data_IF_128413699818
#
_entry.id   IF_128413699818
#
_cell.length_a   1.000
_cell.length_b   1.000
_cell.length_c   1.000
_cell.angle_alpha   90.00
_cell.angle_beta   90.00
_cell.angle_gamma   90.00
#
_symmetry.space_group_name_H-M   'P 1'
#
loop_
_entity.id
_entity.type
_entity.pdbx_description
1 polymer ?
#
# COMPACT_ATOMS: atom_id res chain seq x y z
N UNK A 1 17.75 0.75 0.44
CA UNK A 1 16.76 0.03 -0.98
C UNK A 1 16.11 -1.11 -0.85
N UNK A 2 17.18 -2.38 -1.31
CA UNK A 2 16.56 -3.82 -0.74
C UNK A 2 15.43 -4.09 0.33
N UNK A 3 16.27 -3.74 1.75
CA UNK A 3 15.48 -3.66 2.54
C UNK A 3 14.06 -3.09 2.94
N UNK A 4 13.76 -2.06 2.22
CA UNK A 4 12.80 -1.50 2.30
C UNK A 4 11.47 -2.50 1.20
N UNK A 5 12.20 -2.44 -0.28
CA UNK A 5 11.25 -3.51 -0.70
C UNK A 5 11.14 -5.44 -0.82
N UNK A 6 12.17 -5.67 0.06
CA UNK A 6 12.14 -6.55 0.77
C UNK A 6 10.43 -6.54 1.87
N UNK A 7 10.94 -5.78 2.77
CA UNK A 7 9.88 -5.75 3.79
C UNK A 7 8.45 -5.13 3.52
N UNK A 8 8.23 -4.12 2.16
CA UNK A 8 7.15 -4.52 1.74
C UNK A 8 6.56 -5.27 1.13
N UNK A 9 6.67 -5.87 0.34
CA UNK A 9 6.93 -6.88 -0.60
C UNK A 9 6.30 -7.92 0.65
N UNK A 10 6.71 -8.31 1.77
CA UNK A 10 6.77 -9.25 2.82
C UNK A 10 5.21 -9.03 3.02
N UNK A 11 4.82 -7.30 3.46
CA UNK A 11 3.68 -7.14 4.06
C UNK A 11 2.95 -7.47 3.27
N UNK A 12 3.02 -6.64 1.76
CA UNK A 12 2.14 -7.31 1.28
C UNK A 12 1.44 -8.31 0.91
N UNK A 13 2.09 -9.52 1.18
CA UNK A 13 2.58 -10.68 0.46
C UNK A 13 1.24 -11.90 1.98
N UNK A 14 1.52 -10.64 2.83
CA UNK A 14 1.23 -10.97 4.28
C UNK A 14 -0.44 -11.20 4.54
N UNK A 15 -0.39 -9.95 4.34
CA UNK A 15 -1.77 -9.02 4.55
C UNK A 15 -3.04 -9.82 3.21
N UNK A 16 -2.38 -10.24 2.10
CA UNK A 16 -3.31 -10.72 0.94
C UNK A 16 -3.44 -12.04 1.65
N UNK A 17 -2.40 -13.28 1.95
CA UNK A 17 -2.83 -14.45 2.81
C UNK A 17 -3.93 -14.13 4.08
N UNK A 18 -3.45 -13.14 4.77
CA UNK A 18 -4.54 -13.30 5.78
C UNK A 18 -5.58 -13.27 5.90
N UNK A 19 -6.01 -12.44 4.34
CA UNK A 19 -7.10 -12.15 4.19
C UNK A 19 -7.83 -12.80 3.26
N UNK A 20 -7.07 -14.26 2.26
CA UNK A 20 -7.70 -14.81 1.44
C UNK A 20 -7.78 -16.30 2.53
N UNK A 21 -7.05 -16.37 3.31
CA UNK A 21 -7.63 -17.68 4.23
C UNK A 21 -8.01 -17.18 5.45
N UNK A 22 -8.05 -16.39 5.88
CA UNK A 22 -8.95 -15.72 7.51
C UNK A 22 -10.03 -14.45 7.03
N UNK A 23 -10.30 -13.78 5.85
CA UNK A 23 -10.50 -12.35 5.64
C UNK A 23 -12.33 -13.02 5.81
N UNK A 24 -12.88 -13.73 5.53
CA UNK A 24 -14.23 -14.66 5.85
C UNK A 24 -14.79 -14.39 6.98
N UNK A 25 -13.65 -15.45 8.06
CA UNK A 25 -14.05 -15.33 9.31
C UNK A 25 -13.75 -14.57 9.99
N UNK A 26 -13.12 -13.51 9.69
CA UNK A 26 -12.52 -12.11 10.42
C UNK A 26 -13.22 -10.74 10.27
N UNK A 27 -14.13 -10.85 9.26
CA UNK A 27 -15.36 -9.79 8.19
C UNK A 27 -16.19 -10.60 8.23
N UNK A 28 -16.68 -11.60 8.34
CA UNK A 28 -18.24 -11.79 8.62
C UNK A 28 -19.08 -11.81 6.99
N UNK A 29 -18.16 -11.72 6.19
CA UNK A 29 -18.88 -11.40 4.95
C UNK A 29 -18.74 -12.93 3.44
N UNK A 30 -19.69 -12.68 2.93
CA UNK A 30 -19.57 -13.26 1.62
C UNK A 30 -18.11 -13.69 0.97
N UNK A 31 -18.35 -14.79 0.50
CA UNK A 31 -17.16 -14.83 -0.71
C UNK A 31 -17.09 -13.92 -2.01
N UNK A 32 -18.22 -13.20 -2.17
CA UNK A 32 -17.90 -12.28 -3.85
C UNK A 32 -17.21 -10.81 -2.98
N UNK A 33 -18.47 -10.40 -1.27
CA UNK A 33 -17.53 -9.27 -0.58
C UNK A 33 -15.64 -9.33 -0.05
N UNK A 34 -15.59 -10.57 0.00
CA UNK A 34 -14.23 -10.95 0.95
C UNK A 34 -13.39 -10.57 -1.23
N UNK A 35 -13.31 -11.16 -1.66
CA UNK A 35 -12.33 -10.69 -3.06
C UNK A 35 -12.59 -9.88 -3.23
N UNK A 36 -13.68 -8.89 -3.16
CA UNK A 36 -13.49 -7.19 -3.59
C UNK A 36 -12.65 -6.30 -2.44
N UNK A 37 -12.75 -7.11 -1.40
CA UNK A 37 -12.36 -6.42 0.14
C UNK A 37 -10.60 -6.62 -0.05
N UNK A 38 -10.25 -8.25 -0.52
CA UNK A 38 -8.39 -8.09 -1.26
C UNK A 38 -8.48 -7.51 -1.74
N UNK A 39 -8.63 -7.36 -3.51
CA UNK A 39 -8.52 -6.53 -4.54
C UNK A 39 -8.36 -5.06 -3.91
N UNK A 40 -9.42 -4.36 -3.72
CA UNK A 40 -9.52 -3.02 -3.14
C UNK A 40 -8.27 -2.89 -2.05
N UNK A 41 -8.03 -3.63 -1.24
CA UNK A 41 -6.80 -3.50 -0.06
C UNK A 41 -5.80 -3.73 -0.92
N UNK A 42 -5.54 -4.49 -1.73
CA UNK A 42 -4.48 -4.60 -2.29
C UNK A 42 -3.80 -3.53 -3.00
N UNK A 43 -4.94 -2.76 -3.99
CA UNK A 43 -4.71 -1.49 -4.37
C UNK A 43 -4.31 -0.13 -3.52
N UNK A 44 -5.16 -0.38 -2.25
CA UNK A 44 -5.04 1.03 -1.51
C UNK A 44 -3.66 0.53 -0.78
N UNK A 45 -3.37 -0.94 -0.76
CA UNK A 45 -1.53 -0.82 -0.09
C UNK A 45 -0.66 -0.39 -1.43
N UNK A 46 -0.99 -0.46 -2.28
CA UNK A 46 0.16 0.02 -3.94
C UNK A 46 -0.53 1.94 -3.51
N UNK A 47 -1.19 2.02 -3.11
CA UNK A 47 -1.15 4.04 -3.04
C UNK A 47 -0.81 3.93 -2.04
N UNK A 48 -0.43 3.44 -0.63
CA UNK A 48 -0.09 3.92 0.70
C UNK A 48 1.79 3.52 0.43
N UNK A 49 2.10 2.50 -0.26
CA UNK A 49 3.21 2.08 -0.80
C UNK A 49 3.76 3.28 -1.96
N UNK A 50 3.31 4.02 -2.98
CA UNK A 50 3.68 4.68 -3.32
C UNK A 50 4.04 5.96 -2.53
N UNK A 51 3.33 6.74 -1.56
CA UNK A 51 3.92 7.35 -0.83
C UNK A 51 5.02 6.83 -0.16
N UNK A 52 5.03 6.10 0.98
CA UNK A 52 6.16 5.02 1.66
C UNK A 52 7.60 5.64 0.34
N UNK A 53 7.43 5.29 -0.94
CA UNK A 53 8.08 5.17 -1.42
C UNK A 53 8.98 6.39 -2.02
N UNK A 54 8.34 7.28 -2.01
CA UNK A 54 8.31 8.90 -2.49
C UNK A 54 9.31 9.66 -1.14
N UNK A 55 9.36 8.85 0.31
CA UNK A 55 9.55 9.54 1.75
C UNK A 55 11.06 8.43 2.14
N UNK A 56 11.47 8.02 0.84
CA UNK A 56 12.80 7.01 1.55
C UNK A 56 13.59 7.95 1.42
N UNK A 57 14.32 8.73 1.35
CA UNK A 57 15.55 9.89 1.77
C UNK A 57 15.03 11.09 2.67
N UNK A 58 13.92 11.43 2.80
CA UNK A 58 13.36 12.73 3.52
C UNK A 58 12.73 11.87 5.10
N UNK A 59 13.16 12.63 6.23
CA UNK A 59 12.83 11.36 7.59
C UNK A 59 10.81 12.81 7.45
N UNK A 60 10.57 13.87 7.00
CA UNK A 60 9.43 14.19 7.26
C UNK A 60 8.34 13.98 5.56
N UNK A 61 7.60 13.29 6.12
CA UNK A 61 6.82 12.12 4.97
C UNK A 61 5.67 13.28 4.08
N UNK A 62 5.43 14.08 5.19
CA UNK A 62 4.58 15.41 4.73
C UNK A 62 4.90 16.46 4.23
N UNK A 63 6.52 17.01 4.39
CA UNK A 63 7.05 17.80 3.66
C UNK A 63 7.27 17.93 1.94
N UNK A 64 6.30 18.87 1.61
CA UNK A 64 5.83 18.48 -0.25
C UNK A 64 5.49 17.48 -0.87
N UNK A 65 4.80 17.05 -0.05
CA UNK A 65 3.54 16.31 -0.90
C UNK A 65 2.64 17.01 -1.98
N UNK A 66 2.11 17.94 -1.81
CA UNK A 66 1.81 18.93 -2.36
C UNK A 66 2.08 19.57 -3.93
N UNK A 67 3.66 20.09 -3.70
CA UNK A 67 4.46 20.79 -3.84
C UNK A 67 4.51 19.78 -5.48
N UNK A 68 4.70 18.53 -5.06
CA UNK A 68 5.07 17.85 -6.35
C UNK A 68 3.27 17.79 -7.18
N UNK A 69 2.98 18.41 -7.92
CA UNK A 69 1.55 18.42 -9.34
C UNK A 69 1.50 17.59 -9.77
N UNK A 70 2.94 16.52 -10.18
CA UNK A 70 2.42 15.04 -11.09
C UNK A 70 2.25 14.00 -9.78
N UNK A 71 2.77 14.06 -8.97
CA UNK A 71 2.57 12.69 -7.69
C UNK A 71 1.52 12.67 -7.15
N UNK A 72 0.51 14.71 -6.67
CA UNK A 72 -0.86 14.38 -6.47
C UNK A 72 -1.65 14.10 -7.68
N UNK A 73 -1.23 14.53 -8.82
CA UNK A 73 -2.24 13.50 -10.26
C UNK A 73 -2.14 12.27 -9.94
N UNK A 74 -0.71 11.45 -9.95
CA UNK A 74 -0.90 10.18 -10.06
C UNK A 74 -1.72 9.68 -9.04
N UNK A 75 -1.65 9.76 -7.66
CA UNK A 75 -2.62 9.50 -6.78
C UNK A 75 -4.05 9.62 -6.64
N UNK A 76 -4.09 10.77 -7.26
CA UNK A 76 -5.53 11.57 -7.42
C UNK A 76 -6.50 10.41 -8.26
N UNK A 77 -5.59 10.18 -9.64
CA UNK A 77 -6.31 9.72 -10.49
C UNK A 77 -5.81 7.79 -10.10
N UNK A 78 -5.52 7.28 -9.45
CA UNK A 78 -5.19 6.19 -8.89
C UNK A 78 -6.48 5.85 -7.82
N UNK A 79 -7.08 6.62 -6.68
CA UNK A 79 -7.70 6.61 -6.02
C UNK A 79 -9.23 6.76 -6.78
N UNK A 80 -9.45 8.04 -8.21
CA UNK A 80 -10.52 7.87 -8.66
C UNK A 80 -10.43 6.43 -9.65
N UNK A 81 -9.93 5.92 -10.33
CA UNK A 81 -9.80 4.47 -10.84
C UNK A 81 -10.40 3.88 -10.50
N UNK A 82 -9.73 3.44 -9.08
CA UNK A 82 -10.34 2.72 -7.86
C UNK A 82 -11.14 2.69 -7.28
N UNK A 83 -12.30 3.96 -7.27
CA UNK A 83 -13.70 4.08 -6.86
C UNK A 83 -14.37 3.56 -7.67
N UNK A 84 -14.22 3.95 -9.15
CA UNK A 84 -14.78 3.24 -10.35
C UNK A 84 -14.54 2.29 -10.27
N UNK A 85 -13.37 1.29 -10.12
CA UNK A 85 -13.37 0.17 -10.44
C UNK A 85 -14.35 -0.73 -9.33
N UNK A 86 -14.25 -0.67 -8.01
CA UNK A 86 -15.19 -0.95 -7.52
C UNK A 86 -16.47 -0.87 -7.55
N UNK A 87 -17.07 0.31 -8.06
CA UNK A 87 -18.60 0.71 -7.94
C UNK A 87 -18.68 0.28 -9.14
N UNK A 88 -18.41 0.67 -10.68
CA UNK A 88 -18.74 0.14 -11.60
C UNK A 88 -18.60 -1.29 -12.05
N UNK A 89 -17.27 -2.34 -11.77
CA UNK A 89 -17.08 -3.42 -12.51
C UNK A 89 -17.48 -4.38 -11.52
N UNK A 90 -18.81 -4.49 -11.79
CA UNK A 90 -20.04 -5.32 -11.18
C UNK A 90 -19.73 -6.58 -12.06
N UNK A 91 -20.16 -6.24 -13.27
CA UNK A 91 -20.22 -7.04 -14.50
C UNK A 91 -18.99 -7.97 -15.03
N UNK A 92 -17.83 -7.24 -14.62
CA UNK A 92 -16.31 -7.80 -15.31
C UNK A 92 -15.32 -8.43 -13.98
N UNK A 93 -15.52 -8.06 -12.95
CA UNK A 93 -14.68 -8.72 -11.83
C UNK A 93 -15.62 -9.43 -11.05
N UNK A 94 -17.01 -9.54 -10.91
CA UNK A 94 -17.74 -9.80 -9.78
C UNK A 94 -17.97 -9.27 -8.32
N UNK A 95 -17.04 -7.65 -8.78
CA UNK A 95 -17.01 -7.54 -7.36
C UNK A 95 -18.76 -6.72 -6.77
N UNK A 96 -18.55 -6.90 -5.17
CA UNK A 96 -20.33 -6.19 -4.92
C UNK A 96 -19.06 -4.94 -3.92
N UNK A 97 -20.42 -4.23 -4.11
CA UNK A 97 -20.14 -2.62 -3.40
C UNK A 97 -19.76 -3.29 -2.12
N UNK A 98 -18.66 -2.38 -1.86
CA UNK A 98 -18.36 -2.23 -0.21
C UNK A 98 -19.04 -1.28 0.03
N UNK A 99 -19.71 -1.47 1.67
CA UNK A 99 -20.03 -0.34 2.54
C UNK A 99 -18.81 0.05 2.71
N UNK A 100 -18.99 1.68 3.47
CA UNK A 100 -18.21 2.38 3.94
C UNK A 100 -17.31 1.97 5.21
N UNK A 101 -17.99 0.94 5.84
CA UNK A 101 -17.04 0.62 6.83
C UNK A 101 -15.92 -0.67 6.61
N UNK A 102 -16.46 -1.27 5.68
CA UNK A 102 -15.64 -2.21 4.38
C UNK A 102 -14.43 -1.33 4.10
N UNK A 103 -14.63 -0.57 3.65
CA UNK A 103 -13.81 0.61 2.95
C UNK A 103 -12.48 1.35 3.58
N UNK A 104 -13.25 1.50 5.05
CA UNK A 104 -12.67 2.02 6.18
C UNK A 104 -11.54 0.78 6.55
N UNK A 105 -12.15 -0.52 6.61
CA UNK A 105 -11.15 -1.80 6.73
C UNK A 105 -9.46 -1.90 6.01
N UNK A 106 -9.99 -1.66 4.62
CA UNK A 106 -9.54 -1.68 3.28
C UNK A 106 -7.95 -0.67 3.89
N UNK A 107 -8.71 0.34 4.23
CA UNK A 107 -8.02 1.94 4.00
C UNK A 107 -6.96 1.58 5.33
N UNK A 108 -7.28 0.94 6.70
CA UNK A 108 -7.08 1.48 7.85
C UNK A 108 -5.51 0.06 7.91
N UNK A 109 -5.83 -1.33 7.50
CA UNK A 109 -5.11 -2.31 6.96
C UNK A 109 -3.81 -1.25 6.11
N UNK A 110 -4.01 -0.82 5.02
CA UNK A 110 -3.52 -0.14 3.73
C UNK A 110 -2.16 0.96 4.84
N UNK A 111 -2.83 1.42 5.72
CA UNK A 111 -2.07 2.40 6.32
C UNK A 111 -1.27 2.25 7.13
N UNK A 112 -1.20 0.50 7.39
CA UNK A 112 -0.21 0.24 8.66
C UNK A 112 1.15 -0.06 7.49
N UNK A 113 1.30 0.19 6.22
CA UNK A 113 2.47 0.00 5.17
C UNK A 113 3.06 1.21 6.03
N UNK A 114 2.97 2.47 6.80
CA UNK A 114 3.96 3.90 6.84
C UNK A 114 4.50 3.84 8.12
N UNK A 115 3.79 3.53 9.43
CA UNK A 115 4.51 2.82 10.47
C UNK A 115 5.45 1.80 10.15
N UNK A 116 5.38 0.35 9.73
CA UNK A 116 6.62 -0.28 8.92
C UNK A 116 7.57 0.73 8.28
N UNK A 117 7.19 0.98 7.73
CA UNK A 117 7.94 2.35 6.79
C UNK A 117 9.05 2.71 7.24
N UNK A 118 8.29 3.25 8.39
CA UNK A 118 9.37 4.06 9.58
C UNK A 118 10.28 2.81 10.17
N UNK A 119 9.21 2.58 11.00
CA UNK A 119 10.25 1.39 12.13
C UNK A 119 11.20 0.56 11.10
N UNK A 120 11.51 0.12 9.58
CA UNK A 120 12.33 -0.12 8.62
C UNK A 120 13.49 0.80 8.95
N UNK A 121 13.27 1.98 8.96
CA UNK A 121 14.26 3.05 8.93
C UNK A 121 15.74 2.93 9.80
N UNK A 122 14.96 2.37 11.24
CA UNK A 122 15.75 1.81 12.44
C UNK A 122 17.07 0.80 12.66
N UNK A 123 16.20 -0.04 11.07
CA UNK A 123 17.72 -0.94 10.83
C UNK A 123 18.53 -0.82 10.44
N UNK A 124 20.34 -1.20 11.22
CA UNK A 124 21.24 -0.41 9.99
C UNK A 124 21.39 -2.04 9.52
N UNK A 125 22.26 -0.69 8.02
CA UNK A 125 22.59 -1.42 6.80
C UNK A 125 24.37 -1.24 7.19
N UNK A 126 25.07 -2.50 6.68
CA UNK A 126 26.02 -2.70 7.27
C UNK A 126 26.81 -1.17 5.94
N UNK A 127 27.56 -0.70 6.27
CA UNK A 127 28.21 0.33 5.41
C UNK A 127 28.79 -0.45 4.02
N UNK A 128 28.99 0.47 3.31
CA UNK A 128 29.65 -0.54 2.59
C UNK A 128 31.44 0.27 2.48
N UNK A 129 32.22 -0.61 2.01
CA UNK A 129 33.19 -0.67 2.05
C UNK A 129 33.85 0.67 1.33
N UNK A 130 34.80 1.54 1.92
CA UNK A 130 34.82 2.94 1.56
C UNK A 130 36.15 3.08 0.44
N UNK A 131 36.38 2.02 -0.09
CA UNK A 131 37.44 1.98 -1.22
C UNK A 131 37.27 2.39 -2.64
N UNK A 132 36.01 2.47 -3.00
CA UNK A 132 35.50 3.05 -3.89
C UNK A 132 35.38 5.00 -4.31
N UNK A 133 35.59 5.43 -3.40
CA UNK A 133 35.80 6.74 -3.47
C UNK A 133 37.17 7.96 -4.22
N UNK A 134 37.67 7.08 -4.14
CA UNK A 134 39.15 7.77 -5.20
C UNK A 134 39.51 7.67 -6.24
N UNK A 135 38.33 7.12 -7.51
CA UNK A 135 38.81 6.63 -8.72
C UNK A 135 37.34 7.55 -9.67
N UNK A 136 36.81 8.94 -9.35
CA UNK A 136 36.45 10.15 -10.09
C UNK A 136 36.19 11.16 -9.48
#
# INVERSE_FOLDING_TARGET
MWRNILTQALYQISVLLVLQFKGRSMLGVDEKTKNTIIFNTFVMCQVFNEFNSRSLEKKNVFKGVFRNRLFVGIIMVTVVLQAVMVELLKMFADTVRLSFAEWGVCVAIAAVTWPIGWVVKFVPVGKKPTYLRGFW
#
